data_IF_085107094622
#
_entry.id   IF_085107094622
#
_cell.length_a   1.000
_cell.length_b   1.000
_cell.length_c   1.000
_cell.angle_alpha   90.00
_cell.angle_beta   90.00
_cell.angle_gamma   90.00
#
_symmetry.space_group_name_H-M   'P 1'
#
loop_
_entity.id
_entity.type
_entity.pdbx_description
1 polymer ?
#
# COMPACT_ATOMS: atom_id res chain seq x y z
N UNK A 1 -37.82 -19.10 -0.53
CA UNK A 1 -37.08 -20.29 0.13
C UNK A 1 -35.76 -20.25 -0.91
N UNK A 2 -36.12 -20.47 -1.93
CA UNK A 2 -35.00 -20.95 -3.46
C UNK A 2 -34.45 -19.47 -3.59
N UNK A 3 -34.71 -18.22 -3.29
CA UNK A 3 -34.21 -16.91 -4.12
C UNK A 3 -33.33 -16.47 -2.95
N UNK A 4 -33.33 -17.02 -1.64
CA UNK A 4 -32.45 -16.35 -0.44
C UNK A 4 -31.58 -17.29 -0.92
N UNK A 5 -31.20 -18.80 -1.26
CA UNK A 5 -30.24 -19.29 -0.96
C UNK A 5 -29.21 -18.94 -2.63
N UNK A 6 -30.08 -18.32 -3.59
CA UNK A 6 -29.58 -17.82 -4.62
C UNK A 6 -28.83 -16.76 -4.49
N UNK A 7 -29.14 -15.88 -3.99
CA UNK A 7 -28.60 -14.81 -3.41
C UNK A 7 -27.25 -14.60 -2.14
N UNK A 8 -27.35 -15.38 -1.44
CA UNK A 8 -26.21 -15.86 -0.86
C UNK A 8 -25.41 -16.68 -1.44
N UNK A 9 -25.38 -16.89 -2.92
CA UNK A 9 -24.40 -17.70 -3.47
C UNK A 9 -23.57 -16.61 -4.35
N UNK A 10 -24.54 -15.62 -5.03
CA UNK A 10 -23.80 -14.65 -5.72
C UNK A 10 -23.21 -13.78 -5.08
N UNK A 11 -23.61 -13.54 -3.35
CA UNK A 11 -22.53 -12.36 -2.61
C UNK A 11 -21.28 -13.55 -2.24
N UNK A 12 -21.27 -14.71 -1.77
CA UNK A 12 -19.88 -15.82 -1.72
C UNK A 12 -19.24 -15.18 -3.21
N UNK A 13 -19.83 -15.28 -4.15
CA UNK A 13 -19.04 -15.16 -5.47
C UNK A 13 -18.01 -13.85 -5.24
N UNK A 14 -19.21 -13.24 -5.30
CA UNK A 14 -18.55 -11.36 -4.96
C UNK A 14 -17.18 -11.21 -3.74
N UNK A 15 -17.54 -12.03 -3.02
CA UNK A 15 -16.48 -11.89 -1.73
C UNK A 15 -15.53 -12.55 -2.03
N UNK A 16 -15.20 -13.65 -3.00
CA UNK A 16 -14.42 -14.74 -3.66
C UNK A 16 -13.34 -13.51 -4.60
N UNK A 17 -14.22 -12.86 -5.69
CA UNK A 17 -13.64 -12.41 -6.25
C UNK A 17 -12.61 -10.67 -5.73
N UNK A 18 -13.26 -10.30 -4.74
CA UNK A 18 -12.51 -9.23 -3.58
C UNK A 18 -11.37 -9.63 -3.30
N UNK A 19 -11.56 -10.91 -2.58
CA UNK A 19 -10.11 -11.55 -2.12
C UNK A 19 -8.94 -12.15 -3.11
N UNK A 20 -9.22 -12.22 -4.58
CA UNK A 20 -8.50 -12.17 -5.65
C UNK A 20 -7.36 -11.05 -6.07
N UNK A 21 -7.98 -10.14 -5.05
CA UNK A 21 -6.70 -8.56 -5.47
C UNK A 21 -5.75 -8.80 -4.98
N UNK A 22 -4.56 -8.67 -5.92
CA UNK A 22 -2.89 -9.27 -5.53
C UNK A 22 -2.53 -8.18 -4.31
N UNK A 23 -1.96 -8.55 -3.60
CA UNK A 23 -1.23 -7.88 -2.88
C UNK A 23 0.43 -7.53 -3.22
N UNK A 24 0.95 -6.11 -3.23
CA UNK A 24 2.19 -5.70 -3.74
C UNK A 24 3.23 -6.22 -2.93
N UNK A 25 4.67 -6.85 -3.46
CA UNK A 25 5.67 -7.38 -3.06
C UNK A 25 6.20 -5.83 -2.48
N UNK A 26 7.08 -5.97 -1.47
CA UNK A 26 8.16 -4.71 -0.90
C UNK A 26 8.99 -4.49 -2.22
N UNK A 27 9.32 -5.47 -3.39
CA UNK A 27 10.19 -4.87 -3.85
C UNK A 27 9.88 -3.68 -4.77
N UNK A 28 8.21 -4.16 -5.64
CA UNK A 28 7.38 -3.52 -5.99
C UNK A 28 7.44 -2.05 -5.55
N UNK A 29 7.25 -1.95 -4.50
CA UNK A 29 6.54 -0.72 -3.00
C UNK A 29 7.86 0.09 -3.41
N UNK A 30 9.09 -0.52 -3.26
CA UNK A 30 10.39 0.39 -3.50
C UNK A 30 10.61 0.68 -4.80
N UNK A 31 10.68 0.14 -5.77
CA UNK A 31 10.65 0.52 -7.56
C UNK A 31 10.03 1.75 -7.29
N UNK A 32 8.29 2.03 -6.92
CA UNK A 32 7.36 2.88 -7.69
C UNK A 32 7.99 3.96 -6.49
N UNK A 33 8.20 3.80 -5.19
CA UNK A 33 8.78 4.85 -4.37
C UNK A 33 9.91 5.68 -4.73
N UNK A 34 11.29 4.84 -5.59
CA UNK A 34 12.21 5.63 -6.37
C UNK A 34 11.48 6.45 -7.29
N UNK A 35 10.61 6.27 -8.45
CA UNK A 35 10.09 7.49 -9.16
C UNK A 35 9.26 8.67 -8.44
N UNK A 36 8.55 8.49 -7.25
CA UNK A 36 8.16 9.05 -6.52
C UNK A 36 9.72 10.35 -5.85
N UNK A 37 10.52 9.59 -5.80
CA UNK A 37 11.50 11.10 -5.63
C UNK A 37 11.82 11.42 -6.69
N UNK A 38 11.80 10.83 -7.36
CA UNK A 38 12.28 12.03 -8.84
C UNK A 38 10.77 12.95 -8.99
N UNK A 39 9.76 12.58 -8.99
CA UNK A 39 8.89 13.26 -9.35
C UNK A 39 7.55 13.15 -8.38
N UNK A 40 7.51 13.54 -7.56
CA UNK A 40 6.69 13.64 -6.01
C UNK A 40 4.99 13.64 -6.58
N UNK A 41 4.78 14.50 -8.20
CA UNK A 41 3.62 14.72 -8.14
C UNK A 41 2.98 13.39 -9.91
N UNK A 42 3.86 12.76 -9.82
CA UNK A 42 3.95 11.03 -10.70
C UNK A 42 2.50 10.36 -10.12
N UNK A 43 2.06 10.10 -11.42
CA UNK A 43 0.42 9.16 -10.95
C UNK A 43 0.70 7.98 -9.95
N UNK A 44 2.22 7.87 -10.17
CA UNK A 44 2.47 6.30 -9.58
C UNK A 44 2.19 6.58 -7.93
N UNK A 45 2.82 7.78 -7.74
CA UNK A 45 2.55 8.12 -6.05
C UNK A 45 1.74 8.18 -5.61
N UNK A 46 0.40 8.76 -6.39
CA UNK A 46 -0.75 8.53 -5.72
C UNK A 46 -1.26 7.13 -5.35
N UNK A 47 -0.80 5.95 -6.71
CA UNK A 47 -1.30 4.71 -6.54
C UNK A 47 -0.43 3.97 -5.17
N UNK A 48 0.75 4.39 -5.54
CA UNK A 48 1.71 3.98 -4.10
C UNK A 48 1.12 3.84 -2.81
N UNK A 49 0.07 4.75 -2.52
CA UNK A 49 -0.69 5.02 -1.11
C UNK A 49 -1.25 4.18 -1.11
N UNK A 50 -2.33 3.54 -1.70
CA UNK A 50 -3.15 2.69 -1.76
C UNK A 50 -2.38 1.25 -1.98
N UNK A 51 -0.92 0.80 -2.92
CA UNK A 51 -0.13 -0.36 -2.73
C UNK A 51 0.31 -0.47 -1.39
N UNK A 52 0.42 0.43 -0.69
CA UNK A 52 1.56 0.27 0.60
C UNK A 52 0.05 -0.43 1.75
N UNK A 53 -0.80 0.47 1.41
CA UNK A 53 -1.61 0.22 2.33
C UNK A 53 -2.07 -1.34 2.67
N UNK A 54 -2.22 -1.73 1.18
CA UNK A 54 -2.00 -3.61 1.17
C UNK A 54 -1.63 -4.13 1.66
N UNK A 55 0.05 -4.19 1.42
CA UNK A 55 0.90 -4.40 2.05
C UNK A 55 1.08 -4.19 3.66
N UNK A 56 0.34 -2.87 4.01
CA UNK A 56 0.41 -3.15 6.08
C UNK A 56 -0.37 -3.86 6.15
N UNK A 57 -1.77 -4.25 5.34
CA UNK A 57 -2.25 -4.93 6.10
C UNK A 57 -2.11 -6.47 6.29
N UNK A 58 -1.45 -6.51 5.60
CA UNK A 58 -0.86 -8.20 5.34
C UNK A 58 0.41 -8.44 6.34
N UNK A 59 1.18 -7.16 6.61
CA UNK A 59 2.38 -7.73 7.44
C UNK A 59 1.84 -7.57 8.58
N UNK A 60 0.54 -7.01 9.17
CA UNK A 60 -0.15 -6.77 10.37
C UNK A 60 -0.51 -8.23 10.92
N UNK A 61 -1.42 -8.68 10.13
CA UNK A 61 -1.79 -10.01 9.97
C UNK A 61 -0.80 -11.09 10.16
N UNK A 62 0.53 -10.67 10.21
CA UNK A 62 1.68 -11.55 10.45
C UNK A 62 2.07 -11.55 11.64
N UNK A 63 2.01 -10.26 12.08
CA UNK A 63 2.60 -9.49 13.19
C UNK A 63 4.03 -9.23 13.34
N UNK A 64 3.86 -8.35 11.95
CA UNK A 64 5.03 -7.85 11.78
C UNK A 64 5.13 -6.41 11.80
N UNK A 65 5.19 -6.22 12.93
CA UNK A 65 4.79 -4.69 13.51
C UNK A 65 6.13 -3.44 12.93
N UNK A 66 7.18 -4.16 13.23
CA UNK A 66 8.29 -2.99 12.75
C UNK A 66 8.22 -3.11 11.26
N UNK A 67 7.87 -3.84 10.25
CA UNK A 67 7.84 -3.80 8.80
C UNK A 67 6.58 -2.92 8.65
N UNK A 68 5.45 -3.07 9.49
CA UNK A 68 3.85 -1.85 9.37
C UNK A 68 4.53 -0.44 9.53
N UNK A 69 5.08 -0.47 10.89
CA UNK A 69 5.34 1.00 11.13
C UNK A 69 6.16 1.67 10.09
N UNK A 70 7.41 0.82 9.57
CA UNK A 70 7.97 1.36 8.50
C UNK A 70 7.17 1.48 6.74
N UNK A 71 6.50 0.75 6.70
CA UNK A 71 5.31 1.11 5.65
C UNK A 71 4.45 2.42 5.85
N UNK A 72 3.97 2.31 6.69
CA UNK A 72 3.27 3.62 7.63
C UNK A 72 4.27 5.10 7.28
N UNK A 73 5.22 4.82 7.81
CA UNK A 73 6.23 6.41 7.64
C UNK A 73 6.59 6.37 6.25
N UNK A 74 7.19 5.45 5.45
CA UNK A 74 7.15 5.65 3.67
C UNK A 74 5.47 6.48 3.30
N UNK A 75 4.46 5.64 3.68
CA UNK A 75 2.98 6.16 3.15
C UNK A 75 3.06 7.40 4.06
N UNK A 76 3.10 8.15 5.16
CA UNK A 76 2.92 9.30 5.34
C UNK A 76 3.47 10.37 4.37
N UNK A 77 5.02 10.22 4.43
CA UNK A 77 6.10 10.72 3.63
C UNK A 77 5.56 11.26 1.62
N UNK A 78 4.67 9.93 1.38
CA UNK A 78 4.19 10.29 -0.16
C UNK A 78 3.43 11.21 -0.14
N UNK A 79 2.37 11.03 0.88
CA UNK A 79 1.07 11.50 1.27
C UNK A 79 0.96 13.05 1.67
N UNK A 80 2.50 13.08 2.34
CA UNK A 80 2.81 14.68 2.01
C UNK A 80 3.00 15.30 0.83
N UNK A 81 3.91 14.52 0.37
CA UNK A 81 5.13 15.63 -1.33
C UNK A 81 4.11 15.34 -1.85
N UNK A 82 2.92 14.33 -1.99
CA UNK A 82 2.03 14.35 -3.35
C UNK A 82 0.86 15.08 -3.17
N UNK A 83 0.09 15.25 -1.96
CA UNK A 83 -1.41 15.67 -1.68
C UNK A 83 -0.95 16.90 -1.26
N UNK A 84 0.23 17.40 0.08
CA UNK A 84 0.33 18.22 0.64
C UNK A 84 1.01 19.56 -0.09
N UNK A 85 2.19 18.79 -0.59
CA UNK A 85 2.84 19.62 -1.26
C UNK A 85 4.25 20.64 -0.66
N UNK A 86 3.99 20.17 0.51
CA UNK A 86 4.53 20.67 1.70
C UNK A 86 6.20 20.90 1.40
N UNK A 87 6.57 19.22 1.45
CA UNK A 87 7.91 18.80 1.84
C UNK A 87 9.03 18.37 0.40
N UNK A 88 10.07 18.29 0.45
CA UNK A 88 10.90 17.70 -0.38
C UNK A 88 11.07 15.87 -0.42
N UNK A 89 11.49 15.83 -1.07
CA UNK A 89 11.35 14.11 -1.71
C UNK A 89 12.19 13.25 -0.71
N UNK A 90 12.78 14.44 0.01
CA UNK A 90 14.17 13.67 0.67
C UNK A 90 13.54 12.61 1.77
N UNK A 91 11.99 12.73 2.33
CA UNK A 91 11.82 12.89 3.70
C UNK A 91 11.28 11.10 2.68
N UNK A 92 10.77 10.87 1.99
CA UNK A 92 10.34 9.56 1.06
C UNK A 92 11.64 9.15 1.15
N UNK A 93 13.15 9.37 0.66
CA UNK A 93 14.34 8.64 0.69
C UNK A 93 14.85 8.71 2.10
N UNK A 94 14.05 9.09 2.52
CA UNK A 94 14.59 9.02 4.60
C UNK A 94 14.05 7.61 4.96
N UNK A 95 12.71 7.36 4.25
CA UNK A 95 12.32 6.00 5.09
C UNK A 95 12.18 4.59 4.34
N UNK A 96 12.97 4.88 3.45
CA UNK A 96 13.17 4.19 2.16
C UNK A 96 14.03 2.91 3.08
N UNK A 97 15.45 3.13 3.73
CA UNK A 97 16.19 2.25 4.38
C UNK A 97 15.35 1.65 5.48
N UNK A 98 14.14 2.19 5.99
CA UNK A 98 13.95 1.06 7.20
C UNK A 98 12.56 0.15 6.87
N UNK A 99 12.14 0.52 5.07
CA UNK A 99 11.22 -0.54 4.60
C UNK A 99 12.13 -1.70 4.14
N UNK A 100 13.00 -1.10 4.01
CA UNK A 100 14.42 -2.20 3.27
C UNK A 100 15.04 -3.23 4.43
N UNK A 101 14.83 -2.56 5.81
CA UNK A 101 15.55 -3.43 6.99
C UNK A 101 14.66 -4.18 7.48
N UNK A 102 13.34 -3.62 7.87
CA UNK A 102 11.66 -4.20 8.56
C UNK A 102 11.33 -4.99 7.80
N UNK A 103 11.15 -4.85 6.18
CA UNK A 103 10.64 -5.70 5.58
C UNK A 103 11.09 -6.44 4.92
#
# INVERSE_FOLDING_TARGET
MKYLTFLLLKFSLLSNFVIAETIPTKSKILKEAGYCIKDSQAQVCRELVSEIEKLQLLVFDQNRFKCQSSLLGLQSAIVEAYFLKNFSNERISFTIPYVIKNC
#
